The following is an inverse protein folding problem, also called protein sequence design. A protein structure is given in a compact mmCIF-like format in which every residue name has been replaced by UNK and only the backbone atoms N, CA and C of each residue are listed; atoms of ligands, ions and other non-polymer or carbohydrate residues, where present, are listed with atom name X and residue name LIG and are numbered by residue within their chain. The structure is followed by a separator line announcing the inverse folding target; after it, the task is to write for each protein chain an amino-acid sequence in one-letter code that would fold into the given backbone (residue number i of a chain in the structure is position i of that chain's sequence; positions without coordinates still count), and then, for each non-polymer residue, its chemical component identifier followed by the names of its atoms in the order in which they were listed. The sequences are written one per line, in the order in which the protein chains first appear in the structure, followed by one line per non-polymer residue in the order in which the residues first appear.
data_IF_344875120044
#
_entry.id   IF_344875120044
#
_cell.length_a   1.000
_cell.length_b   1.000
_cell.length_c   1.000
_cell.angle_alpha   90.00
_cell.angle_beta   90.00
_cell.angle_gamma   90.00
#
_symmetry.space_group_name_H-M   'P 1'
#
loop_
_entity.id
_entity.type
_entity.pdbx_description
1 polymer ?
#
# COMPACT_ATOMS: atom_id res chain seq x y z
N UNK A 1 -11.02 -14.11 -4.77
CA UNK A 1 -10.57 -13.95 -6.22
C UNK A 1 -11.47 -15.04 -7.42
N UNK A 2 -11.99 -14.39 -8.24
CA UNK A 2 -12.06 -15.56 -9.40
C UNK A 2 -11.31 -15.58 -10.18
N UNK A 3 -10.90 -16.70 -11.40
CA UNK A 3 -10.19 -17.02 -12.01
C UNK A 3 -10.60 -17.84 -13.42
N UNK A 4 -10.87 -17.10 -14.55
CA UNK A 4 -11.03 -17.57 -15.87
C UNK A 4 -10.13 -18.79 -16.53
N UNK A 5 -10.47 -19.78 -17.05
CA UNK A 5 -9.87 -20.93 -17.41
C UNK A 5 -8.47 -20.19 -18.44
N UNK A 6 -8.59 -19.66 -19.32
CA UNK A 6 -7.36 -18.49 -19.91
C UNK A 6 -6.80 -18.02 -18.77
N UNK A 7 -7.38 -17.47 -17.95
CA UNK A 7 -6.29 -16.85 -17.40
C UNK A 7 -5.45 -17.43 -15.83
N UNK A 8 -5.34 -18.86 -15.80
CA UNK A 8 -4.66 -19.86 -15.17
C UNK A 8 -3.51 -19.99 -15.41
N UNK A 9 -2.37 -19.81 -14.37
CA UNK A 9 -0.77 -19.61 -14.84
C UNK A 9 -0.60 -21.13 -15.18
N UNK A 10 -1.47 -22.47 -15.34
CA UNK A 10 -0.98 -23.39 -16.21
C UNK A 10 -1.51 -23.83 -17.31
N UNK A 11 -2.41 -22.91 -17.72
CA UNK A 11 -3.01 -22.66 -19.34
C UNK A 11 -1.86 -22.15 -20.13
N UNK A 12 -1.46 -20.51 -19.25
CA UNK A 12 -0.11 -19.88 -19.84
C UNK A 12 0.98 -21.12 -20.23
N UNK A 13 1.64 -22.01 -19.38
CA UNK A 13 2.71 -22.89 -19.32
C UNK A 13 2.71 -24.22 -20.50
N UNK A 14 0.87 -24.07 -20.76
CA UNK A 14 0.55 -25.12 -21.91
C UNK A 14 0.67 -24.43 -22.97
N UNK A 15 0.60 -23.17 -23.65
CA UNK A 15 0.76 -22.84 -24.77
C UNK A 15 1.43 -23.10 -26.00
N UNK A 16 1.30 -23.56 -26.96
CA UNK A 16 1.90 -24.20 -28.24
C UNK A 16 3.41 -23.21 -28.74
N UNK A 17 4.07 -23.96 -28.92
CA UNK A 17 5.28 -23.22 -29.73
C UNK A 17 4.78 -21.59 -30.45
N UNK A 18 5.83 -21.21 -30.65
CA UNK A 18 5.13 -20.07 -31.48
C UNK A 18 4.01 -18.78 -31.54
N UNK A 19 3.32 -19.44 -29.94
CA UNK A 19 2.17 -18.45 -29.42
C UNK A 19 3.17 -17.24 -28.85
N UNK A 20 2.38 -16.44 -28.99
CA UNK A 20 2.10 -14.79 -28.78
C UNK A 20 1.94 -15.18 -26.93
N UNK A 21 3.26 -15.05 -26.02
CA UNK A 21 3.05 -15.27 -24.72
C UNK A 21 2.61 -13.66 -23.72
N UNK A 22 3.19 -12.47 -24.93
CA UNK A 22 2.68 -11.29 -24.41
C UNK A 22 1.19 -11.07 -24.05
N UNK A 23 0.84 -11.44 -25.48
CA UNK A 23 -0.58 -11.60 -25.78
C UNK A 23 -1.64 -12.03 -24.61
N UNK A 24 -1.19 -13.41 -24.64
CA UNK A 24 -1.72 -14.35 -23.65
C UNK A 24 -1.52 -13.90 -22.56
N UNK A 25 -0.64 -13.45 -21.79
CA UNK A 25 -0.56 -12.85 -20.32
C UNK A 25 -1.77 -11.31 -20.13
N UNK A 26 -1.30 -10.50 -21.46
CA UNK A 26 -2.41 -9.10 -21.22
C UNK A 26 -3.97 -9.73 -21.30
N UNK A 27 -4.14 -10.93 -21.96
CA UNK A 27 -5.43 -11.44 -22.18
C UNK A 27 -5.68 -11.88 -20.55
N UNK A 28 -4.93 -12.63 -20.13
CA UNK A 28 -5.25 -13.44 -18.80
C UNK A 28 -4.85 -12.40 -18.05
N UNK A 29 -4.67 -11.16 -17.59
CA UNK A 29 -4.91 -9.90 -16.85
C UNK A 29 -6.15 -9.36 -17.07
N UNK A 30 -6.69 -9.50 -18.21
CA UNK A 30 -7.94 -8.33 -18.69
C UNK A 30 -8.78 -9.07 -17.90
N UNK A 31 -8.88 -10.56 -18.45
CA UNK A 31 -9.87 -11.92 -17.67
C UNK A 31 -10.09 -11.53 -16.16
N UNK A 32 -9.07 -11.64 -15.78
CA UNK A 32 -8.86 -10.85 -14.27
C UNK A 32 -9.66 -9.95 -13.59
N UNK A 33 -9.18 -8.89 -14.03
CA UNK A 33 -9.34 -7.72 -14.22
C UNK A 33 -11.31 -7.74 -14.29
N UNK A 34 -11.77 -8.25 -15.16
CA UNK A 34 -13.19 -8.39 -15.69
C UNK A 34 -13.99 -9.12 -14.29
N UNK A 35 -13.61 -9.78 -13.70
CA UNK A 35 -14.10 -10.68 -12.99
C UNK A 35 -13.65 -10.55 -11.19
N UNK A 36 -13.19 -9.78 -10.74
CA UNK A 36 -12.24 -9.03 -10.02
C UNK A 36 -12.54 -7.55 -9.58
N UNK A 37 -13.51 -6.90 -9.74
CA UNK A 37 -13.35 -5.19 -9.30
C UNK A 37 -12.77 -4.45 -8.52
N UNK A 38 -12.23 -5.02 -7.22
CA UNK A 38 -10.70 -4.08 -7.06
C UNK A 38 -10.01 -4.44 -7.55
N UNK A 39 -9.51 -5.15 -8.85
CA UNK A 39 -8.30 -5.22 -9.50
C UNK A 39 -8.51 -4.28 -10.92
N UNK A 40 -9.96 -3.75 -11.06
CA UNK A 40 -9.96 -3.00 -12.18
C UNK A 40 -9.20 -1.95 -12.72
N UNK A 41 -8.36 -1.60 -13.84
CA UNK A 41 -7.86 -0.92 -14.35
C UNK A 41 -5.87 -1.15 -13.62
N UNK A 42 -5.97 -2.10 -13.21
CA UNK A 42 -4.51 -2.15 -11.94
C UNK A 42 -3.52 -3.11 -12.49
N UNK A 43 -3.92 -3.79 -13.30
CA UNK A 43 -2.89 -5.09 -13.53
C UNK A 43 -2.25 -4.26 -15.21
N UNK A 44 -0.77 -4.79 -14.82
CA UNK A 44 -0.19 -4.47 -16.37
C UNK A 44 -0.79 -5.37 -17.50
N UNK A 45 -0.89 -4.38 -18.98
CA UNK A 45 -1.31 -5.48 -19.79
C UNK A 45 -0.41 -4.62 -20.88
N UNK A 46 1.18 -4.47 -21.15
CA UNK A 46 2.48 -4.38 -21.94
C UNK A 46 2.90 -5.03 -22.06
N UNK A 47 2.52 -6.48 -21.87
CA UNK A 47 3.44 -7.83 -22.22
C UNK A 47 4.68 -8.03 -23.08
N UNK A 48 3.40 -7.89 -24.07
CA UNK A 48 3.85 -7.57 -25.65
C UNK A 48 4.92 -7.19 -25.98
N UNK A 49 5.63 -5.71 -25.10
CA UNK A 49 6.78 -5.19 -25.07
C UNK A 49 8.10 -6.10 -25.02
N UNK A 50 8.11 -6.82 -24.27
CA UNK A 50 8.83 -7.76 -23.98
C UNK A 50 9.21 -8.93 -25.31
N UNK A 51 10.37 -9.48 -24.96
CA UNK A 51 11.06 -10.58 -25.88
C UNK A 51 9.91 -12.01 -25.08
N UNK A 52 9.38 -13.29 -26.24
CA UNK A 52 9.00 -13.62 -25.95
C UNK A 52 9.52 -14.86 -25.41
N UNK A 53 10.73 -14.96 -25.62
CA UNK A 53 11.48 -15.97 -24.78
C UNK A 53 11.67 -15.66 -23.35
N UNK A 54 12.02 -14.53 -23.69
CA UNK A 54 12.42 -13.78 -21.85
C UNK A 54 10.92 -14.11 -21.28
N UNK A 55 9.86 -13.59 -21.85
CA UNK A 55 8.63 -14.27 -21.24
C UNK A 55 8.21 -15.89 -20.90
N UNK A 56 8.84 -16.89 -22.02
CA UNK A 56 8.90 -18.15 -21.28
C UNK A 56 9.50 -18.22 -20.57
N UNK A 57 11.09 -17.99 -20.49
CA UNK A 57 12.19 -18.18 -19.73
C UNK A 57 11.57 -17.49 -18.04
N UNK A 58 10.78 -16.28 -17.71
CA UNK A 58 10.16 -15.85 -16.76
C UNK A 58 9.20 -17.16 -16.46
N UNK A 59 8.08 -17.92 -16.99
CA UNK A 59 7.17 -18.63 -16.56
C UNK A 59 7.72 -19.62 -16.11
N UNK A 60 8.67 -20.21 -16.76
CA UNK A 60 9.39 -21.33 -16.39
C UNK A 60 10.02 -21.14 -15.13
N UNK A 61 10.64 -20.24 -14.95
CA UNK A 61 11.56 -19.84 -13.66
C UNK A 61 10.33 -19.65 -12.19
N UNK A 62 9.29 -18.55 -12.58
CA UNK A 62 8.35 -18.51 -11.58
C UNK A 62 7.36 -19.92 -11.32
N UNK A 63 7.54 -21.11 -12.41
CA UNK A 63 6.91 -22.56 -12.14
C UNK A 63 7.48 -23.40 -11.01
N UNK A 64 7.36 -22.88 -9.64
CA UNK A 64 7.38 -23.90 -8.47
C UNK A 64 6.09 -24.37 -7.91
N UNK A 65 6.82 -25.73 -7.47
CA UNK A 65 6.21 -25.92 -6.58
C UNK A 65 4.92 -26.36 -5.59
N UNK A 66 4.04 -25.38 -5.70
CA UNK A 66 3.64 -24.87 -4.66
C UNK A 66 2.61 -25.78 -3.72
N UNK A 67 2.41 -27.21 -4.15
CA UNK A 67 1.35 -27.84 -3.59
C UNK A 67 2.43 -28.25 -2.20
N UNK A 68 2.89 -28.14 -1.61
CA UNK A 68 4.06 -28.48 -0.38
C UNK A 68 4.06 -27.55 0.58
N UNK A 69 4.18 -26.09 0.09
CA UNK A 69 4.50 -24.90 0.51
C UNK A 69 3.03 -24.23 1.41
N UNK A 70 3.38 -24.26 2.92
CA UNK A 70 2.85 -23.70 3.91
C UNK A 70 2.82 -21.91 3.87
N UNK A 71 1.75 -21.19 4.11
CA UNK A 71 1.62 -20.05 4.22
C UNK A 71 1.37 -19.24 3.10
N UNK A 72 1.45 -18.35 2.86
CA UNK A 72 1.60 -16.42 2.12
C UNK A 72 2.91 -17.02 1.32
N UNK A 73 3.34 -17.86 0.58
CA UNK A 73 4.92 -17.61 -0.35
C UNK A 73 4.69 -16.75 -1.40
N UNK A 74 3.33 -16.46 -2.09
CA UNK A 74 3.23 -15.17 -3.21
C UNK A 74 3.30 -14.00 -2.98
N UNK A 75 2.61 -14.00 -1.42
CA UNK A 75 2.87 -12.17 -0.79
C UNK A 75 4.28 -12.34 -0.16
N UNK A 76 4.97 -12.89 0.09
CA UNK A 76 6.42 -12.71 0.33
C UNK A 76 7.15 -12.40 -0.55
N UNK A 77 7.31 -13.14 -1.66
CA UNK A 77 7.86 -13.43 -2.93
C UNK A 77 7.23 -11.71 -3.48
N UNK A 78 6.16 -11.01 -3.58
CA UNK A 78 5.99 -10.25 -4.19
C UNK A 78 6.42 -8.84 -3.10
N UNK A 79 6.46 -8.85 -1.85
CA UNK A 79 6.96 -7.85 -0.92
C UNK A 79 8.42 -7.74 -0.75
N UNK A 80 9.22 -9.18 -1.35
CA UNK A 80 10.80 -9.05 -1.63
C UNK A 80 11.27 -8.23 -2.48
N UNK A 81 10.39 -8.91 -3.66
CA UNK A 81 10.69 -7.84 -5.03
C UNK A 81 9.96 -6.82 -5.15
N UNK A 82 9.23 -5.89 -4.68
CA UNK A 82 9.04 -4.60 -4.32
C UNK A 82 10.03 -4.01 -3.64
N UNK A 83 10.32 -4.28 -2.39
CA UNK A 83 11.59 -4.10 -1.53
C UNK A 83 12.84 -3.83 -2.36
N UNK A 84 12.92 -4.87 -3.22
CA UNK A 84 14.48 -4.71 -4.24
C UNK A 84 13.84 -3.41 -5.25
N UNK A 85 13.02 -3.29 -5.95
CA UNK A 85 12.62 -2.37 -6.35
C UNK A 85 12.94 -0.85 -6.20
N UNK A 86 12.42 -0.89 -4.80
CA UNK A 86 12.54 0.23 -4.37
C UNK A 86 13.71 0.64 -3.36
N UNK A 87 14.79 0.03 -3.71
CA UNK A 87 16.08 -0.36 -3.31
C UNK A 87 16.69 0.29 -4.53
N UNK A 88 16.58 -0.42 -5.77
CA UNK A 88 17.13 0.03 -6.72
C UNK A 88 16.77 1.74 -7.39
N UNK A 89 15.75 2.35 -7.62
CA UNK A 89 15.30 3.07 -8.20
C UNK A 89 15.89 4.35 -7.29
N UNK A 90 16.63 4.16 -5.79
CA UNK A 90 17.03 4.83 -5.43
C UNK A 90 16.59 5.67 -4.27
N UNK A 91 16.13 5.54 -3.54
CA UNK A 91 16.07 5.88 -1.94
C UNK A 91 16.20 8.05 -1.57
N UNK A 92 15.16 8.78 -2.62
CA UNK A 92 15.16 9.98 -2.68
C UNK A 92 14.30 10.20 -2.16
N UNK A 93 14.11 9.91 -0.66
CA UNK A 93 12.88 10.48 0.43
C UNK A 93 11.63 9.83 0.53
N UNK A 94 12.09 8.79 1.79
CA UNK A 94 10.48 8.63 2.75
C UNK A 94 9.34 7.59 1.67
N UNK A 95 9.56 8.43 0.75
CA UNK A 95 7.89 7.93 0.09
C UNK A 95 7.68 6.51 -0.57
N UNK A 96 8.41 5.60 -0.60
CA UNK A 96 8.22 4.73 -1.85
C UNK A 96 8.42 2.97 -0.94
N UNK A 97 9.00 3.15 -0.11
CA UNK A 97 8.92 1.74 0.69
C UNK A 97 9.73 2.00 1.93
N UNK A 98 8.22 1.50 3.28
CA UNK A 98 8.66 1.39 4.90
C UNK A 98 8.85 0.10 4.73
N UNK A 99 11.22 -0.03 5.57
CA UNK A 99 10.91 -0.98 6.13
C UNK A 99 10.32 -2.04 6.73
N UNK A 100 10.14 -3.74 6.17
CA UNK A 100 9.43 -4.29 6.67
C UNK A 100 8.97 -4.18 8.94
N UNK A 101 10.32 -4.29 9.05
CA UNK A 101 10.75 -4.08 10.26
C UNK A 101 9.91 -2.76 11.36
N UNK A 102 10.07 -1.64 10.18
CA UNK A 102 9.73 -0.57 11.00
C UNK A 102 7.87 -0.70 11.28
N UNK A 103 7.50 -0.96 9.84
CA UNK A 103 6.32 -1.46 9.82
C UNK A 103 5.53 -2.59 10.85
N UNK A 104 6.26 -3.17 10.73
CA UNK A 104 5.90 -4.23 12.19
C UNK A 104 5.98 -3.69 13.56
N UNK A 105 6.85 -3.00 14.00
CA UNK A 105 6.59 -2.43 15.06
C UNK A 105 5.76 -1.42 15.67
N UNK A 106 5.33 -0.70 14.47
CA UNK A 106 3.92 0.59 14.64
C UNK A 106 3.29 -0.43 14.80
N UNK A 107 2.66 -1.82 13.88
CA UNK A 107 1.55 -2.72 13.89
C UNK A 107 1.47 -3.28 15.75
N UNK A 108 2.53 -3.72 15.99
CA UNK A 108 2.93 -4.24 17.10
C UNK A 108 1.91 -3.16 18.12
N UNK A 109 2.61 -2.08 18.13
CA UNK A 109 2.42 -1.29 19.28
C UNK A 109 1.33 -0.64 19.07
N UNK A 110 0.29 -0.21 18.37
CA UNK A 110 -0.99 0.46 17.71
C UNK A 110 -1.82 -0.96 17.98
N UNK A 111 -1.44 -2.01 18.13
CA UNK A 111 -2.54 -3.10 18.40
C UNK A 111 -3.99 -3.63 17.78
N UNK A 112 -3.60 -3.37 16.31
CA UNK A 112 -5.11 -2.89 15.17
C UNK A 112 -6.10 -4.28 15.20
N UNK A 113 -6.27 -4.61 16.19
CA UNK A 113 -7.04 -6.15 16.52
C UNK A 113 -8.37 -5.91 15.89
N UNK A 114 -9.44 -4.84 15.89
CA UNK A 114 -10.61 -4.71 14.93
C UNK A 114 -10.67 -3.24 14.61
N UNK A 115 -11.49 -2.87 13.84
CA UNK A 115 -11.72 -1.22 12.93
C UNK A 115 -11.39 -0.41 11.95
N UNK A 116 -11.59 0.25 11.77
CA UNK A 116 -11.10 1.10 10.81
C UNK A 116 -9.70 1.39 10.69
N UNK A 117 -8.49 0.79 9.32
CA UNK A 117 -7.45 1.61 9.43
C UNK A 117 -7.19 2.53 8.10
N UNK A 118 -6.64 3.90 8.57
CA UNK A 118 -6.47 4.35 7.63
C UNK A 118 -4.73 4.78 7.39
N UNK A 119 -4.36 4.65 6.03
CA UNK A 119 -2.83 5.04 5.51
C UNK A 119 -3.13 6.05 4.72
N UNK A 120 -3.26 7.38 4.62
CA UNK A 120 -3.26 8.44 3.76
C UNK A 120 -1.89 9.15 3.02
N UNK A 121 -0.61 8.12 3.23
CA UNK A 121 0.59 7.74 2.57
C UNK A 121 0.53 6.63 2.07
N UNK A 122 -0.65 5.71 1.61
CA UNK A 122 -0.49 4.52 1.42
C UNK A 122 0.82 3.28 0.56
N UNK A 123 1.47 4.11 -0.03
CA UNK A 123 2.37 4.19 -0.45
C UNK A 123 2.11 2.43 -1.81
N UNK A 124 2.99 1.28 -1.71
CA UNK A 124 2.64 -0.21 -1.66
C UNK A 124 1.87 -0.72 -0.80
N UNK A 125 1.49 -0.07 0.47
CA UNK A 125 0.22 -0.92 0.84
C UNK A 125 1.13 -1.99 2.00
N UNK A 126 2.12 -1.94 2.40
CA UNK A 126 3.07 -2.33 3.37
C UNK A 126 2.42 -2.43 4.84
N UNK A 127 1.89 -1.36 5.32
CA UNK A 127 0.65 -1.22 6.39
C UNK A 127 -0.21 -2.02 6.48
N UNK A 128 -0.77 -1.75 5.31
CA UNK A 128 -2.31 -2.71 5.49
C UNK A 128 -1.76 -4.63 5.53
N UNK A 129 -0.76 -4.69 4.75
CA UNK A 129 -0.35 -6.47 4.94
C UNK A 129 0.02 -6.59 5.87
N UNK A 130 1.09 -5.86 7.08
CA UNK A 130 1.38 -6.00 8.02
C UNK A 130 0.31 -5.88 9.64
N UNK A 131 -0.37 -5.12 8.96
CA UNK A 131 -2.02 -5.68 9.87
C UNK A 131 -2.76 -6.42 9.88
N UNK A 132 -2.61 -7.03 8.71
CA UNK A 132 -3.33 -8.30 8.39
C UNK A 132 -2.46 -9.63 8.82
N UNK A 133 -1.49 -9.51 8.84
CA UNK A 133 -0.63 -10.62 9.18
C UNK A 133 -0.36 -10.69 11.01
N UNK A 134 -0.26 -9.43 11.45
CA UNK A 134 -0.82 -9.24 12.42
C UNK A 134 -1.67 -10.07 13.14
N UNK A 135 -3.14 -9.76 13.14
CA UNK A 135 -4.26 -10.56 12.91
C UNK A 135 -4.31 -11.82 12.98
N UNK A 136 -3.73 -12.19 11.46
CA UNK A 136 -3.23 -13.51 11.68
C UNK A 136 -2.38 -14.78 12.54
N UNK A 137 -1.89 -14.11 13.29
CA UNK A 137 -0.46 -14.21 14.26
C UNK A 137 -1.04 -14.59 15.43
N UNK A 138 -2.47 -13.54 15.40
CA UNK A 138 -3.65 -13.53 16.92
C UNK A 138 -4.49 -14.28 16.24
N UNK A 139 -4.57 -15.37 15.88
CA UNK A 139 -5.64 -16.37 15.34
C UNK A 139 -7.06 -15.52 14.68
N UNK A 140 -7.10 -14.39 14.60
CA UNK A 140 -8.12 -13.16 13.86
C UNK A 140 -7.98 -13.52 12.12
N UNK A 141 -9.34 -13.77 11.90
CA UNK A 141 -9.54 -13.19 10.60
C UNK A 141 -9.50 -11.58 10.14
N UNK A 142 -8.23 -11.07 8.95
CA UNK A 142 -8.51 -10.12 9.11
C UNK A 142 -9.17 -8.82 8.33
N UNK A 143 -9.81 -9.86 7.27
CA UNK A 143 -11.22 -9.38 6.46
C UNK A 143 -12.95 -9.58 7.17
N UNK A 144 -12.27 -9.91 8.59
CA UNK A 144 -13.66 -9.83 9.66
C UNK A 144 -13.53 -8.71 10.19
N UNK A 145 -11.93 -8.21 10.59
CA UNK A 145 -11.76 -7.72 11.45
C UNK A 145 -11.48 -5.96 11.22
N UNK A 146 -11.12 -5.81 10.31
CA UNK A 146 -10.57 -5.13 9.61
C UNK A 146 -11.19 -4.47 8.47
N UNK A 147 -11.37 -2.94 8.49
CA UNK A 147 -11.65 -2.33 7.07
C UNK A 147 -10.46 -1.56 6.72
N UNK A 148 -9.57 -1.35 5.40
CA UNK A 148 -8.46 -0.58 4.86
C UNK A 148 -8.60 0.16 3.80
N UNK A 149 -8.21 1.28 4.44
CA UNK A 149 -8.41 2.63 3.73
C UNK A 149 -7.04 3.53 3.10
N UNK A 150 -6.89 3.75 2.08
CA UNK A 150 -5.47 4.24 1.94
C UNK A 150 -5.64 5.41 0.72
N UNK A 151 -4.65 6.38 0.82
CA UNK A 151 -4.90 7.25 -0.37
C UNK A 151 -3.69 7.69 -0.72
N UNK A 152 -3.22 7.47 -1.85
CA UNK A 152 -2.04 7.67 -2.75
C UNK A 152 -1.65 8.54 -4.15
N UNK A 153 -0.59 9.34 -3.93
CA UNK A 153 -0.44 10.70 -5.08
C UNK A 153 -0.51 9.80 -6.38
N UNK A 154 0.74 8.90 -6.21
CA UNK A 154 1.11 8.21 -7.37
C UNK A 154 0.81 7.26 -8.17
N UNK A 155 -0.07 7.62 -9.37
CA UNK A 155 -1.24 6.33 -9.75
C UNK A 155 -0.77 4.72 -9.66
N UNK A 156 0.84 4.81 -10.26
CA UNK A 156 1.88 3.65 -10.31
C UNK A 156 1.79 2.92 -9.15
N UNK A 157 1.79 3.54 -8.09
CA UNK A 157 2.59 3.36 -6.93
C UNK A 157 1.05 2.69 -5.89
N UNK A 158 -0.57 3.35 -6.61
CA UNK A 158 -1.79 3.09 -5.37
C UNK A 158 -1.70 1.54 -6.64
N UNK A 159 -1.49 1.57 -7.63
CA UNK A 159 -1.59 0.47 -8.77
C UNK A 159 -0.44 -0.99 -7.28
N UNK A 160 0.39 -0.63 -7.37
CA UNK A 160 1.15 -1.71 -6.62
C UNK A 160 0.53 -1.94 -4.88
N UNK A 161 0.09 -0.95 -4.48
CA UNK A 161 -0.95 -1.31 -3.14
C UNK A 161 -1.93 -1.69 -3.54
N UNK A 162 -2.83 -2.01 -4.45
CA UNK A 162 -3.92 -3.12 -4.53
C UNK A 162 -3.50 -4.29 -5.20
N UNK A 163 -2.35 -4.55 -6.19
CA UNK A 163 -2.40 -5.79 -5.81
C UNK A 163 -1.48 -6.51 -5.09
N UNK A 164 -0.34 -5.72 -3.97
CA UNK A 164 -0.25 -5.93 -2.91
C UNK A 164 -0.99 -6.66 -1.71
N UNK A 165 -2.47 -5.99 -1.77
CA UNK A 165 -3.65 -6.52 -1.12
C UNK A 165 -4.46 -7.65 -1.45
N UNK A 166 -4.50 -7.48 -2.49
CA UNK A 166 -4.33 -8.89 -3.66
C UNK A 166 -3.98 -10.07 -3.44
N UNK A 167 -2.98 -9.98 -3.52
CA UNK A 167 -1.92 -11.18 -3.35
C UNK A 167 -1.69 -11.56 -1.79
N UNK A 168 -1.79 -11.46 -1.18
CA UNK A 168 -2.72 -11.19 0.28
C UNK A 168 -4.23 -11.69 0.88
N UNK A 169 -4.48 -11.22 -0.38
CA UNK A 169 -6.17 -12.08 0.23
C UNK A 169 -7.03 -10.72 0.48
N UNK A 170 -6.31 -9.66 0.35
CA UNK A 170 -6.86 -8.55 1.21
C UNK A 170 -7.71 -7.51 0.24
N UNK A 171 -8.98 -6.60 0.79
CA UNK A 171 -9.49 -5.55 0.05
C UNK A 171 -9.41 -4.60 0.82
N UNK A 172 -9.42 -3.15 -0.13
CA UNK A 172 -9.32 -2.03 0.65
C UNK A 172 -9.99 -0.73 -0.05
N UNK A 173 -10.22 0.08 0.45
CA UNK A 173 -10.99 1.62 -0.20
C UNK A 173 -9.32 2.27 -0.66
N UNK A 174 -8.65 2.04 -1.62
CA UNK A 174 -7.60 2.65 -1.76
C UNK A 174 -7.70 3.71 -2.95
N UNK A 175 -8.20 5.43 -2.60
CA UNK A 175 -8.04 6.51 -3.60
C UNK A 175 -6.54 6.93 -4.23
N UNK A 176 -6.70 7.22 -5.20
CA UNK A 176 -5.89 8.51 -5.73
C UNK A 176 -5.90 9.85 -5.12
N UNK A 177 -5.29 10.63 -4.98
CA UNK A 177 -5.40 11.94 -4.28
C UNK A 177 -4.02 12.17 -3.45
N UNK A 178 -3.89 13.40 -3.34
CA UNK A 178 -3.07 14.15 -2.96
C UNK A 178 -3.54 14.64 -1.49
N UNK A 179 -2.51 14.24 -0.41
CA UNK A 179 -3.57 13.82 1.53
C UNK A 179 -3.10 15.59 1.71
N UNK A 180 -2.10 16.06 1.17
CA UNK A 180 -2.31 17.67 1.50
C UNK A 180 -3.18 18.64 0.73
N UNK A 181 -3.50 18.18 -0.52
CA UNK A 181 -4.67 18.93 -0.51
C UNK A 181 -6.43 18.61 -0.66
N UNK A 182 -6.76 17.49 -0.63
CA UNK A 182 -7.38 16.20 -0.52
C UNK A 182 -7.64 15.07 0.67
N UNK A 183 -8.88 15.22 1.24
CA UNK A 183 -9.86 14.30 1.94
C UNK A 183 -10.47 13.53 1.51
N UNK A 184 -9.72 12.09 0.54
CA UNK A 184 -10.51 11.34 -0.38
C UNK A 184 -11.89 10.38 0.51
N UNK A 185 -11.23 10.37 1.42
CA UNK A 185 -12.15 9.44 2.61
C UNK A 185 -12.94 10.27 3.65
N UNK A 186 -12.75 11.40 3.50
CA UNK A 186 -13.54 12.23 4.28
C UNK A 186 -13.33 11.75 5.98
N UNK A 187 -12.34 11.93 6.60
CA UNK A 187 -11.56 10.93 7.02
C UNK A 187 -11.76 11.77 8.45
N UNK A 188 -12.03 12.80 8.79
CA UNK A 188 -11.74 13.26 10.55
C UNK A 188 -12.78 12.63 11.28
N UNK A 189 -12.54 12.42 12.43
CA UNK A 189 -12.96 12.11 13.21
C UNK A 189 -13.37 10.45 13.17
N UNK A 190 -13.15 9.80 12.27
CA UNK A 190 -14.20 8.30 11.67
C UNK A 190 -12.82 7.09 11.74
N UNK A 191 -12.04 7.01 12.17
CA UNK A 191 -10.52 6.11 12.05
C UNK A 191 -10.33 5.95 13.57
N UNK A 192 -9.88 4.35 13.65
CA UNK A 192 -9.84 3.41 14.82
C UNK A 192 -8.46 4.11 14.57
N UNK A 193 -7.76 3.58 13.72
CA UNK A 193 -6.08 3.39 13.46
C UNK A 193 -5.82 3.94 11.95
N UNK A 194 -4.80 4.54 12.31
CA UNK A 194 -4.13 6.07 11.78
C UNK A 194 -2.69 5.25 11.43
N UNK A 195 -2.14 4.73 10.72
CA UNK A 195 -0.51 3.90 10.63
C UNK A 195 -0.48 5.42 9.05
N UNK A 196 1.14 5.36 8.80
CA UNK A 196 1.58 6.10 7.69
C UNK A 196 3.32 6.37 7.84
N UNK A 197 3.61 6.16 6.66
CA UNK A 197 5.43 6.72 6.64
C UNK A 197 5.20 7.90 5.85
N UNK A 198 4.65 9.12 6.20
CA UNK A 198 4.66 10.45 5.25
C UNK A 198 5.82 10.70 4.37
N UNK A 199 6.02 11.20 3.43
CA UNK A 199 7.04 12.25 2.84
C UNK A 199 7.46 13.15 3.86
N UNK A 200 9.03 13.31 4.16
CA UNK A 200 9.70 13.91 4.61
C UNK A 200 10.04 15.14 4.35
N UNK A 201 9.55 16.47 5.09
CA UNK A 201 10.73 17.83 4.85
C UNK A 201 9.84 18.16 3.31
N UNK A 202 8.40 17.76 3.55
CA UNK A 202 7.41 18.08 1.60
C UNK A 202 7.86 19.96 2.04
N UNK A 203 8.42 21.02 1.50
CA UNK A 203 8.35 22.25 1.72
C UNK A 203 7.26 22.92 1.22
N UNK A 204 7.00 24.23 1.73
CA UNK A 204 5.89 25.27 0.72
C UNK A 204 4.84 24.45 0.29
N UNK A 205 4.10 23.48 1.71
CA UNK A 205 2.51 23.07 1.58
C UNK A 205 1.28 24.05 1.08
N UNK A 206 0.72 24.42 0.71
CA UNK A 206 -0.20 25.03 0.71
C UNK A 206 -1.57 24.28 0.96
N UNK A 207 -2.02 24.09 2.48
CA UNK A 207 -2.86 23.30 3.22
C UNK A 207 -4.33 23.87 2.63
N UNK A 208 -4.49 25.16 2.30
CA UNK A 208 -5.65 25.74 1.93
C UNK A 208 -6.48 26.90 2.91
N UNK A 209 -7.07 27.23 2.90
CA UNK A 209 -8.20 27.84 3.86
C UNK A 209 -8.90 26.95 5.41
N UNK A 210 -8.98 27.52 5.83
CA UNK A 210 -9.58 27.35 7.34
C UNK A 210 -11.48 26.66 6.73
N UNK A 211 -11.98 27.73 5.66
CA UNK A 211 -13.07 26.87 5.43
C UNK A 211 -13.43 25.58 4.42
N UNK A 212 -12.19 25.42 4.08
CA UNK A 212 -11.64 23.79 3.38
C UNK A 212 -11.63 23.10 3.99
N UNK A 213 -10.59 23.32 5.37
CA UNK A 213 -9.91 22.42 5.87
C UNK A 213 -10.23 22.87 7.37
N UNK A 214 -11.36 23.17 7.70
CA UNK A 214 -11.64 23.41 9.70
C UNK A 214 -10.95 22.98 10.26
N UNK A 215 -10.37 21.41 9.97
CA UNK A 215 -10.15 20.86 11.12
C UNK A 215 -8.44 21.11 11.25
N UNK A 216 -8.07 21.39 10.27
CA UNK A 216 -6.47 22.47 9.88
C UNK A 216 -6.42 23.34 10.35
N UNK A 217 -6.99 24.31 10.59
CA UNK A 217 -7.45 26.01 10.84
C UNK A 217 -6.33 26.25 11.43
N UNK A 218 -5.73 25.50 12.77
CA UNK A 218 -4.76 26.34 13.70
C UNK A 218 -3.38 26.46 13.31
N UNK A 219 -3.15 25.95 12.04
CA UNK A 219 -1.66 25.71 11.08
C UNK A 219 -1.93 26.76 10.28
N UNK A 220 -0.55 27.63 10.25
CA UNK A 220 -0.30 28.87 9.67
C UNK A 220 -0.95 28.48 7.89
N UNK A 221 -1.46 29.18 6.66
CA UNK A 221 -1.56 29.20 5.14
C UNK A 221 -0.61 28.12 4.41
N UNK A 222 0.37 28.70 4.71
CA UNK A 222 1.84 28.17 4.35
C UNK A 222 2.51 27.68 5.13
N UNK A 223 3.33 26.05 4.91
CA UNK A 223 3.93 25.43 5.86
C UNK A 223 5.37 25.21 5.15
N UNK A 224 6.04 25.82 5.68
CA UNK A 224 7.34 25.84 5.60
C UNK A 224 7.87 24.21 5.47
N UNK A 225 7.52 22.94 6.66
CA UNK A 225 7.87 21.86 7.14
C UNK A 225 6.77 21.37 7.00
N UNK A 226 5.86 20.35 5.81
CA UNK A 226 4.65 19.45 6.12
C UNK A 226 4.84 18.33 7.23
N UNK A 227 5.78 17.96 7.84
CA UNK A 227 5.71 17.29 8.95
C UNK A 227 4.69 17.46 10.12
N UNK A 228 4.68 19.01 10.54
CA UNK A 228 3.42 18.81 11.72
C UNK A 228 1.97 18.71 11.35
N UNK A 229 1.64 19.15 10.10
CA UNK A 229 0.96 18.99 8.90
C UNK A 229 0.55 17.35 8.67
N UNK A 230 1.49 16.62 8.17
CA UNK A 230 1.07 15.13 8.44
C UNK A 230 -0.06 14.91 9.88
N UNK A 231 0.91 15.37 10.35
CA UNK A 231 0.83 14.74 12.33
C UNK A 231 -0.93 15.25 12.67
N UNK A 232 -0.98 16.59 12.10
CA UNK A 232 -2.41 17.50 12.08
C UNK A 232 -3.21 16.22 11.52
N UNK A 233 -3.21 15.89 10.19
CA UNK A 233 -3.69 15.13 9.47
C UNK A 233 -4.19 14.09 10.00
N UNK A 234 -3.05 12.88 10.66
CA UNK A 234 -3.83 12.06 11.51
C UNK A 234 -4.22 11.81 12.75
N UNK A 235 -3.96 13.27 13.36
CA UNK A 235 -4.90 13.31 14.87
C UNK A 235 -6.61 13.46 14.18
N UNK A 236 -6.49 14.63 13.24
CA UNK A 236 -7.88 14.85 12.73
C UNK A 236 -8.65 13.27 12.32
N UNK A 237 -8.15 12.68 11.67
CA UNK A 237 -8.76 11.42 11.35
C UNK A 237 -9.03 10.16 11.87
N UNK A 238 -8.83 10.64 13.49
CA UNK A 238 -9.00 9.54 14.47
C UNK A 238 -10.32 9.60 14.73
N UNK A 239 -10.52 8.73 15.30
CA UNK A 239 -12.16 8.74 16.55
C UNK A 239 -11.74 9.20 17.99
N UNK A 240 -12.84 8.70 18.90
CA UNK A 240 -12.41 9.30 20.26
C UNK A 240 -11.87 8.34 21.13
N UNK A 241 -11.37 7.49 20.08
CA UNK A 241 -10.30 6.07 21.19
C UNK A 241 -9.59 5.70 20.12
N UNK A 242 -9.59 6.75 18.93
CA UNK A 242 -8.56 6.03 18.01
C UNK A 242 -6.92 6.01 18.44
N UNK A 243 -5.62 5.68 17.48
CA UNK A 243 -4.42 5.55 17.99
C UNK A 243 -3.69 5.48 16.71
N UNK A 244 -2.74 6.44 16.21
CA UNK A 244 -1.34 6.33 14.92
C UNK A 244 -0.84 5.96 15.53
N UNK A 245 0.26 5.41 14.62
CA UNK A 245 1.53 5.16 14.37
C UNK A 245 2.25 5.64 13.41
N UNK A 246 3.34 6.56 13.42
CA UNK A 246 3.98 6.52 12.00
C UNK A 246 4.87 7.03 12.31
N UNK A 247 5.84 7.32 11.26
CA UNK A 247 7.45 7.44 10.77
C UNK A 247 7.38 8.79 10.53
N UNK A 248 8.37 9.86 11.15
CA UNK A 248 8.68 10.89 10.94
C UNK A 248 10.28 11.25 11.23
N UNK A 249 10.83 12.34 10.06
CA UNK A 249 12.03 12.59 10.61
C UNK A 249 12.38 13.01 12.20
N UNK A 250 13.65 12.93 12.67
CA UNK A 250 13.90 13.75 14.22
C UNK A 250 13.75 15.11 13.85
N UNK A 251 13.85 16.44 13.00
CA UNK A 251 13.78 17.46 12.93
C UNK A 251 12.08 17.77 13.50
N UNK A 252 11.11 16.95 13.61
CA UNK A 252 10.15 17.25 14.05
C UNK A 252 10.09 16.82 16.01
N UNK A 253 11.15 16.73 16.29
CA UNK A 253 11.84 16.49 17.84
C UNK A 253 12.88 17.59 18.21
N UNK A 254 13.11 18.25 17.62
CA UNK A 254 14.80 19.22 17.47
C UNK A 254 15.97 18.08 17.81
N UNK A 255 16.96 18.48 17.10
CA UNK A 255 18.47 18.15 16.84
C UNK A 255 18.27 16.84 16.52
N UNK A 256 19.74 16.11 15.52
CA UNK A 256 20.41 15.59 14.94
C UNK A 256 19.74 13.97 14.52
N UNK A 257 19.81 13.62 13.13
CA UNK A 257 19.57 12.43 12.88
C UNK A 257 19.29 11.36 13.70
N UNK A 258 17.92 10.43 14.10
CA UNK A 258 17.87 9.05 13.97
C UNK A 258 16.19 9.28 13.98
N UNK A 259 16.06 8.19 12.82
CA UNK A 259 14.34 7.79 13.06
C UNK A 259 13.46 7.51 13.85
N UNK A 260 12.44 8.22 14.39
CA UNK A 260 11.79 8.25 15.64
C UNK A 260 9.97 7.77 15.07
N UNK A 261 9.90 6.64 15.67
CA UNK A 261 8.06 5.94 15.20
C UNK A 261 7.57 7.02 16.71
N UNK A 262 6.30 7.75 16.42
CA UNK A 262 5.77 8.46 17.27
C UNK A 262 4.51 7.66 17.33
N UNK A 263 3.41 8.16 18.90
CA UNK A 263 2.26 7.50 18.88
C UNK A 263 1.90 8.71 19.78
N UNK A 264 0.57 8.98 19.30
CA UNK A 264 -0.32 9.88 20.20
C UNK A 264 -1.90 8.93 20.62
N UNK A 265 -2.25 9.46 21.28
CA UNK A 265 -3.41 8.94 22.26
C UNK A 265 -4.59 10.27 22.21
#
# INVERSE_FOLDING_TARGET
MFLRTEARFANLLKLPEGANIGAAINAAMKAIEEENEDLRGVLPQNYTAFDNSLLVSLLKTLNFDLANVKGDVFGKIYEYFLGKFAMSEGQKGGEFFTPTSLVKLIVEVIEPYQGRILDPFSGSGGMFVQSAAFLERHKRNPSAAIALFGQEKVAETMRLCRMNLAVHGLSGEIKQGNTFYDDAHTSVGRFDFVMANPPFNVDKVDKGTAEERPALSAEPATIDNANYLCIQIFYSALNATGRTGFVMANSASDARLIITATIIN
#
